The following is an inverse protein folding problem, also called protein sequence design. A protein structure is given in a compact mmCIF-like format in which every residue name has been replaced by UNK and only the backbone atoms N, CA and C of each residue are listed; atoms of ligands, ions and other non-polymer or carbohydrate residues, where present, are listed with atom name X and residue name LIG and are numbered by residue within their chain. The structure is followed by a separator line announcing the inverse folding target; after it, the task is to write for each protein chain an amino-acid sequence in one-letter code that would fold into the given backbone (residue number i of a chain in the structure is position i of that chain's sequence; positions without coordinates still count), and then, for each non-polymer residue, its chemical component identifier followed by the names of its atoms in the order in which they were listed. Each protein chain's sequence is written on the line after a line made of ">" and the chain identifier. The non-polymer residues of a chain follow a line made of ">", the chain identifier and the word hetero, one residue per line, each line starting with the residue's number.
data_IF_418973932176
#
_entry.id   IF_418973932176
#
_cell.length_a   1.000
_cell.length_b   1.000
_cell.length_c   1.000
_cell.angle_alpha   90.00
_cell.angle_beta   90.00
_cell.angle_gamma   90.00
#
_symmetry.space_group_name_H-M   'P 1'
#
loop_
_entity.id
_entity.type
_entity.pdbx_description
1 polymer ?
#
# COMPACT_ATOMS: atom_id res chain seq x y z
N UNK A 1 -18.07 9.29 -3.38
CA UNK A 1 -16.95 8.64 -2.66
C UNK A 1 -16.02 8.29 -3.74
N UNK A 2 -14.59 8.95 -4.01
CA UNK A 2 -14.06 8.95 -5.18
C UNK A 2 -13.22 8.03 -4.97
N UNK A 3 -13.30 6.71 -5.59
CA UNK A 3 -12.53 5.50 -5.62
C UNK A 3 -10.95 5.78 -6.45
N UNK A 4 -10.23 6.63 -5.82
CA UNK A 4 -9.23 7.28 -6.48
C UNK A 4 -7.42 5.60 -5.98
N UNK A 5 -8.48 4.97 -7.47
CA UNK A 5 -7.30 3.67 -7.44
C UNK A 5 -5.68 4.22 -7.22
N UNK A 6 -5.37 3.29 -6.63
CA UNK A 6 -3.91 4.05 -6.43
C UNK A 6 -3.04 3.54 -7.99
N UNK A 7 -2.51 4.12 -8.15
CA UNK A 7 -1.76 3.99 -9.44
C UNK A 7 -0.36 3.09 -9.58
N UNK A 8 -0.11 2.63 -10.26
CA UNK A 8 1.14 1.72 -10.37
C UNK A 8 2.42 2.24 -9.79
N UNK A 9 2.67 3.36 -9.25
CA UNK A 9 3.88 3.97 -9.00
C UNK A 9 3.63 3.68 -7.61
N UNK A 10 2.25 4.38 -6.96
CA UNK A 10 2.27 4.21 -5.43
C UNK A 10 1.86 2.74 -5.14
N UNK A 11 1.37 1.78 -5.63
CA UNK A 11 2.10 0.31 -5.24
C UNK A 11 2.98 -0.06 -5.38
N UNK A 12 3.84 0.04 -6.24
CA UNK A 12 5.65 -0.28 -6.03
C UNK A 12 6.05 0.31 -4.64
N UNK A 13 5.91 1.77 -4.63
CA UNK A 13 6.33 2.10 -3.65
C UNK A 13 5.83 1.91 -2.15
N UNK A 14 4.33 1.94 -2.13
CA UNK A 14 3.60 0.83 -0.73
C UNK A 14 4.79 -0.46 -0.65
N UNK A 15 4.72 -1.26 -1.26
CA UNK A 15 5.23 -2.74 -1.39
C UNK A 15 7.01 -2.27 -1.01
N UNK A 16 7.68 -1.44 -1.82
CA UNK A 16 9.01 -1.49 -1.09
C UNK A 16 9.51 -0.61 -0.21
N UNK A 17 8.28 -0.05 0.43
CA UNK A 17 8.44 0.91 1.76
C UNK A 17 7.99 -0.23 2.86
N UNK A 18 7.08 -0.78 2.65
CA UNK A 18 6.44 -2.28 3.56
C UNK A 18 7.47 -3.29 3.61
N UNK A 19 7.92 -3.71 2.31
CA UNK A 19 9.52 -4.33 2.54
C UNK A 19 10.34 -4.09 3.58
N UNK A 20 10.35 -2.24 3.51
CA UNK A 20 11.36 -1.60 4.47
C UNK A 20 11.40 -1.67 5.66
N UNK A 21 10.23 -2.67 6.12
CA UNK A 21 9.49 -1.83 7.88
C UNK A 21 8.75 -0.88 7.90
N UNK A 22 8.85 0.03 7.02
CA UNK A 22 8.34 1.37 7.59
C UNK A 22 6.68 1.16 7.67
N UNK A 23 6.12 2.04 8.49
CA UNK A 23 4.89 1.74 9.23
C UNK A 23 4.07 2.33 8.18
N UNK A 24 2.62 1.78 8.20
CA UNK A 24 1.69 1.67 7.45
C UNK A 24 1.35 4.08 7.60
N UNK A 25 1.57 4.15 8.80
CA UNK A 25 0.85 5.37 8.95
C UNK A 25 2.31 6.50 8.33
N UNK A 26 3.67 6.38 8.46
CA UNK A 26 4.47 7.04 7.20
C UNK A 26 4.15 6.98 6.16
N UNK A 27 4.41 5.58 5.59
CA UNK A 27 3.59 5.53 4.11
C UNK A 27 2.44 6.82 3.48
N UNK A 28 1.59 6.04 4.49
CA UNK A 28 0.02 7.00 4.22
C UNK A 28 0.32 8.63 3.97
N UNK A 29 1.48 9.29 4.98
CA UNK A 29 1.79 10.41 5.30
C UNK A 29 2.75 10.86 4.13
N UNK A 30 3.83 10.13 3.36
CA UNK A 30 4.36 10.65 2.51
C UNK A 30 3.58 10.61 1.04
N UNK A 31 2.11 9.31 0.75
CA UNK A 31 1.52 9.67 -0.70
C UNK A 31 0.62 10.47 -0.05
N UNK A 32 0.11 11.11 1.38
CA UNK A 32 -0.93 12.06 0.84
C UNK A 32 -2.06 10.58 1.10
N UNK A 33 -2.38 9.50 1.53
CA UNK A 33 -3.36 8.65 1.45
C UNK A 33 -3.98 8.72 2.97
N UNK A 34 -5.19 8.19 2.96
CA UNK A 34 -5.55 7.47 4.51
C UNK A 34 -4.43 5.67 4.40
N UNK A 35 -4.16 5.81 6.11
CA UNK A 35 -3.30 4.53 6.39
C UNK A 35 -4.73 3.08 6.07
N UNK A 36 -5.65 3.45 6.34
CA UNK A 36 -6.36 2.44 5.59
C UNK A 36 -6.90 1.43 4.41
N UNK A 37 -6.31 2.98 3.09
CA UNK A 37 -6.05 2.57 1.93
C UNK A 37 -4.48 2.04 1.55
N UNK A 38 -3.68 1.83 2.20
CA UNK A 38 -2.41 1.09 2.34
C UNK A 38 -2.84 0.09 3.02
N UNK A 39 -3.06 -0.37 3.91
CA UNK A 39 -3.66 -1.42 4.78
C UNK A 39 -4.27 -2.54 3.53
N UNK A 40 -5.59 -1.89 2.86
CA UNK A 40 -6.08 -2.69 2.02
C UNK A 40 -5.14 -3.12 0.70
N UNK A 41 -3.98 -2.19 0.35
CA UNK A 41 -3.17 -2.53 -0.70
C UNK A 41 -2.13 -3.93 -0.25
N UNK A 42 -1.85 -3.51 0.39
CA UNK A 42 -1.05 -4.61 1.69
C UNK A 42 -1.40 -5.64 1.88
N UNK A 43 -2.58 -5.90 2.10
CA UNK A 43 -3.42 -7.32 2.60
C UNK A 43 -4.03 -7.71 1.24
N UNK A 44 -3.89 -6.83 -0.02
CA UNK A 44 -4.23 -7.09 -1.25
C UNK A 44 -3.04 -8.28 -1.82
N UNK A 45 -1.84 -7.22 -1.80
CA UNK A 45 -0.37 -8.40 -2.20
C UNK A 45 -0.43 -8.99 -1.29
N UNK A 46 -0.56 -9.41 0.23
CA UNK A 46 -0.42 -10.93 0.68
C UNK A 46 -1.47 -12.32 0.37
N UNK A 47 -2.14 -11.79 -0.01
CA UNK A 47 -3.49 -12.67 -1.03
C UNK A 47 -2.70 -13.19 -2.48
N UNK A 48 -2.08 -12.45 -3.22
CA UNK A 48 -1.33 -12.85 -4.10
C UNK A 48 -0.31 -13.82 -4.05
N UNK A 49 0.34 -13.22 -3.06
CA UNK A 49 2.25 -13.88 -2.68
C UNK A 49 1.80 -15.50 -2.15
N UNK A 50 0.58 -15.96 -1.93
CA UNK A 50 0.34 -17.34 -1.52
C UNK A 50 -0.03 -18.29 -2.24
N UNK A 51 -0.40 -17.76 -3.12
CA UNK A 51 -1.36 -18.83 -4.42
C UNK A 51 0.57 -19.30 -5.52
N UNK A 52 1.69 -19.04 -4.87
CA UNK A 52 2.48 -19.30 -6.22
C UNK A 52 3.49 -20.37 -5.49
#
# INVERSE_FOLDING_TARGET
>A
MNYNHLSINERTVISLLASSDVSIREIAKQLGRSPSTISRELKRNQTNERDS
#
